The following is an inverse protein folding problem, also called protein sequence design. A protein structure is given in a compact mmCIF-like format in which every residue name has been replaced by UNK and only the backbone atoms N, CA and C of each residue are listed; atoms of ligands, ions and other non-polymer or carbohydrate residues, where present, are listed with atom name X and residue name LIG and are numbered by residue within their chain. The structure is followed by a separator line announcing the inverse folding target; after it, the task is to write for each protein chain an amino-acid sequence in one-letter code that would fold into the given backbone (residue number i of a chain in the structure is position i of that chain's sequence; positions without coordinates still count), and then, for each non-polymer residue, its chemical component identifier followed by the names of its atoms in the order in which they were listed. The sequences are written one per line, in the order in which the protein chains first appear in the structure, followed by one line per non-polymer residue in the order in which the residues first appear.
data_IF_209045467046
#
_entry.id   IF_209045467046
#
_cell.length_a   1.000
_cell.length_b   1.000
_cell.length_c   1.000
_cell.angle_alpha   90.00
_cell.angle_beta   90.00
_cell.angle_gamma   90.00
#
_symmetry.space_group_name_H-M   'P 1'
#
loop_
_entity.id
_entity.type
_entity.pdbx_description
1 polymer ?
#
# COMPACT_ATOMS: atom_id res chain seq x y z
N UNK A 1 6.14 -15.33 11.20
CA UNK A 1 5.65 -15.88 10.04
C UNK A 1 4.64 -14.24 9.84
N UNK A 2 3.82 -13.96 9.07
CA UNK A 2 2.58 -13.13 9.32
C UNK A 2 1.73 -13.91 8.66
N UNK A 3 0.44 -13.95 9.13
CA UNK A 3 -0.75 -14.65 8.29
C UNK A 3 -1.61 -13.70 7.08
N UNK A 4 -1.56 -14.78 5.84
CA UNK A 4 -2.72 -14.37 4.47
C UNK A 4 -4.17 -13.26 5.24
N UNK A 5 -4.45 -11.95 4.84
CA UNK A 5 -5.64 -11.71 5.65
C UNK A 5 -6.73 -12.51 5.02
N UNK A 6 -7.47 -13.31 6.20
CA UNK A 6 -8.64 -13.50 5.53
C UNK A 6 -10.04 -13.06 4.96
N UNK A 7 -10.50 -13.61 4.26
CA UNK A 7 -11.88 -13.15 3.14
C UNK A 7 -12.64 -12.07 4.23
N UNK A 8 -12.77 -12.39 5.68
CA UNK A 8 -13.58 -11.54 5.94
C UNK A 8 -12.93 -10.04 6.52
N UNK A 9 -11.54 -10.50 6.57
CA UNK A 9 -10.77 -9.16 6.70
C UNK A 9 -10.23 -8.43 5.89
N UNK A 10 -10.39 -8.96 4.15
CA UNK A 10 -10.43 -8.45 3.17
C UNK A 10 -11.26 -7.52 3.17
N UNK A 11 -12.39 -8.12 3.30
CA UNK A 11 -13.91 -7.03 2.88
C UNK A 11 -13.48 -5.78 3.74
N UNK A 12 -13.61 -5.60 5.02
CA UNK A 12 -13.57 -5.08 6.07
C UNK A 12 -12.70 -4.05 6.02
N UNK A 13 -10.91 -3.87 5.29
CA UNK A 13 -10.02 -3.33 5.58
C UNK A 13 -9.36 -3.03 4.35
N UNK A 14 -9.84 -3.48 3.09
CA UNK A 14 -9.74 -2.76 2.14
C UNK A 14 -10.39 -1.69 1.20
N UNK A 15 -11.44 -1.67 1.57
CA UNK A 15 -12.53 -1.02 1.31
C UNK A 15 -12.12 0.97 1.50
N UNK A 16 -11.86 0.47 2.84
CA UNK A 16 -10.87 2.16 3.37
C UNK A 16 -10.07 2.82 2.93
N UNK A 17 -8.91 1.86 2.23
CA UNK A 17 -7.68 1.83 1.79
C UNK A 17 -7.94 2.39 0.33
N UNK A 18 -9.26 1.39 -0.88
CA UNK A 18 -9.45 1.98 -1.60
C UNK A 18 -9.83 3.39 -2.07
N UNK A 19 -10.89 3.89 -1.15
CA UNK A 19 -11.24 5.38 -0.96
C UNK A 19 -10.35 6.58 -0.89
N UNK A 20 -9.54 5.96 0.02
CA UNK A 20 -7.77 7.35 0.07
C UNK A 20 -6.84 6.80 -1.17
N UNK A 21 -6.86 6.06 -2.14
CA UNK A 21 -6.68 5.49 -3.61
C UNK A 21 -5.54 4.21 -3.48
N UNK A 22 -5.47 3.40 -2.60
CA UNK A 22 -4.83 2.42 -2.61
C UNK A 22 -5.72 1.38 -3.71
N UNK A 23 -5.11 0.71 -4.76
CA UNK A 23 -5.67 0.15 -5.73
C UNK A 23 -4.89 -1.57 -6.08
N UNK A 24 -5.49 -2.35 -6.60
CA UNK A 24 -5.17 -3.76 -6.52
C UNK A 24 -4.18 -3.94 -7.89
N UNK A 25 -2.86 -4.94 -7.53
CA UNK A 25 -1.87 -4.84 -8.91
C UNK A 25 -2.47 -6.54 -9.83
N UNK A 26 -2.85 -6.12 -10.77
CA UNK A 26 -3.37 -7.44 -11.42
C UNK A 26 -2.54 -8.14 -11.37
N UNK A 27 -2.57 -9.84 -10.72
CA UNK A 27 -2.08 -10.67 -11.19
C UNK A 27 -1.23 -10.79 -9.97
N UNK A 28 -1.29 -10.00 -8.93
CA UNK A 28 -0.58 -10.17 -7.95
C UNK A 28 -1.40 -9.95 -6.53
N UNK A 29 -1.30 -10.52 -5.65
CA UNK A 29 -1.83 -10.33 -3.89
C UNK A 29 -1.03 -9.25 -3.63
N UNK A 30 -1.25 -7.88 -4.06
CA UNK A 30 -0.53 -6.31 -3.63
C UNK A 30 -1.74 -5.61 -3.86
N UNK A 31 -1.29 -4.22 -3.04
CA UNK A 31 -1.65 -2.48 -3.04
C UNK A 31 -0.69 -2.12 -3.54
N UNK A 32 -1.09 -1.36 -3.99
CA UNK A 32 -0.19 -0.13 -5.06
C UNK A 32 -0.76 1.41 -4.79
N UNK A 33 -0.37 2.26 -4.12
CA UNK A 33 -0.48 3.84 -3.95
C UNK A 33 0.33 4.75 -4.77
N UNK A 34 -0.22 5.66 -5.55
CA UNK A 34 0.99 6.83 -5.92
C UNK A 34 0.95 8.11 -5.46
N UNK A 35 1.70 8.72 -5.14
CA UNK A 35 1.60 9.96 -4.07
C UNK A 35 2.57 11.00 -5.47
N UNK A 36 1.83 12.57 -5.39
CA UNK A 36 2.56 13.40 -6.22
C UNK A 36 2.63 14.60 -5.00
N UNK A 37 4.17 14.58 -4.31
CA UNK A 37 4.34 15.91 -3.89
C UNK A 37 4.54 16.86 -4.19
N UNK A 38 4.33 18.44 -3.43
CA UNK A 38 4.85 19.32 -4.06
C UNK A 38 6.55 19.52 -4.76
N UNK A 39 7.12 18.81 -4.16
CA UNK A 39 8.35 18.84 -4.38
C UNK A 39 9.14 17.69 -4.33
N UNK A 40 10.45 17.50 -4.19
CA UNK A 40 11.49 16.40 -3.75
C UNK A 40 11.38 16.61 -2.31
N UNK A 41 11.54 17.34 -1.91
CA UNK A 41 11.97 17.55 -0.09
C UNK A 41 10.69 17.23 0.40
N UNK A 42 9.33 17.05 -0.67
CA UNK A 42 8.08 16.78 0.60
C UNK A 42 8.04 15.43 0.64
N UNK A 43 8.77 14.58 -0.55
CA UNK A 43 8.32 13.54 -0.98
C UNK A 43 9.61 12.44 -0.37
N UNK A 44 10.88 12.88 -0.16
CA UNK A 44 11.94 12.38 0.76
C UNK A 44 11.36 12.49 2.14
N UNK A 45 10.92 13.62 2.92
CA UNK A 45 10.15 13.87 3.73
C UNK A 45 9.16 13.01 4.19
N UNK A 46 8.61 12.15 3.19
CA UNK A 46 7.13 11.04 3.44
C UNK A 46 8.48 10.05 3.51
N UNK A 47 8.91 9.65 2.62
CA UNK A 47 9.74 8.14 2.29
C UNK A 47 10.29 8.12 3.89
N UNK A 48 11.27 9.41 4.23
CA UNK A 48 12.28 9.16 5.29
C UNK A 48 11.05 8.49 6.78
N UNK A 49 10.32 9.31 6.63
CA UNK A 49 8.85 8.29 7.71
C UNK A 49 8.83 6.99 7.66
N UNK A 50 8.07 6.89 6.29
CA UNK A 50 7.82 5.85 5.88
C UNK A 50 9.05 4.52 6.31
N UNK A 51 10.17 4.82 6.06
CA UNK A 51 11.35 3.84 6.05
C UNK A 51 11.62 3.57 7.36
N UNK A 52 11.24 4.61 8.40
CA UNK A 52 11.79 4.21 9.82
C UNK A 52 9.79 3.47 10.59
N UNK A 53 8.72 3.79 9.76
CA UNK A 53 7.85 3.09 10.06
C UNK A 53 7.91 1.77 9.81
N UNK A 54 8.51 1.37 8.61
CA UNK A 54 8.90 -0.15 8.24
C UNK A 54 9.58 -0.97 8.64
N UNK A 55 11.02 -0.03 9.33
CA UNK A 55 11.88 -1.13 10.19
C UNK A 55 11.32 -0.98 11.59
N UNK A 56 10.67 -0.57 11.97
CA UNK A 56 9.92 -0.75 13.00
C UNK A 56 8.85 -2.02 13.42
N UNK A 57 8.60 -2.08 11.82
CA UNK A 57 7.38 -3.37 11.75
C UNK A 57 8.40 -4.25 11.18
N UNK A 58 9.58 -4.38 10.71
CA UNK A 58 10.60 -5.30 10.20
C UNK A 58 9.58 -5.35 8.95
N UNK A 59 8.37 -5.11 8.50
CA UNK A 59 8.11 -4.94 6.98
C UNK A 59 8.16 -4.08 6.04
N UNK A 60 8.84 -4.30 4.76
CA UNK A 60 9.72 -3.54 3.70
C UNK A 60 8.34 -2.98 2.79
N UNK A 61 8.31 -1.64 2.29
CA UNK A 61 7.83 -1.43 1.24
C UNK A 61 8.56 -1.61 -0.33
N UNK A 62 7.74 -2.47 -1.27
CA UNK A 62 8.67 -1.93 -2.82
C UNK A 62 8.35 -0.41 -3.29
N UNK A 63 9.26 0.13 -3.63
CA UNK A 63 8.75 1.34 -4.22
C UNK A 63 10.03 1.88 -5.42
N UNK A 64 9.20 3.12 -5.61
CA UNK A 64 9.97 3.80 -6.53
C UNK A 64 10.00 5.51 -6.31
N UNK A 65 10.76 6.02 -6.64
CA UNK A 65 10.46 7.46 -6.37
C UNK A 65 11.27 8.11 -7.93
N UNK A 66 10.42 9.31 -8.20
CA UNK A 66 11.11 10.22 -9.42
C UNK A 66 10.47 11.56 -9.42
N UNK A 67 11.58 12.21 -8.54
CA UNK A 67 11.44 13.96 -8.10
C UNK A 67 10.43 13.70 -7.03
N UNK A 68 9.04 14.27 -7.08
CA UNK A 68 7.87 14.84 -6.17
C UNK A 68 6.92 13.73 -6.32
N UNK A 69 7.41 12.58 -6.96
CA UNK A 69 6.34 11.22 -7.54
C UNK A 69 6.64 10.00 -6.53
N UNK A 70 5.87 9.55 -5.49
CA UNK A 70 6.51 8.27 -4.71
C UNK A 70 5.54 7.01 -5.04
N UNK A 71 5.55 6.10 -6.15
CA UNK A 71 4.99 5.13 -6.25
C UNK A 71 5.62 4.08 -5.30
N UNK A 72 4.43 3.53 -4.42
CA UNK A 72 4.58 2.03 -3.64
C UNK A 72 3.84 1.03 -3.57
N UNK A 73 4.58 -0.18 -3.91
CA UNK A 73 3.92 -1.16 -3.79
C UNK A 73 3.28 -1.60 -2.34
N UNK A 74 3.29 -2.50 -1.51
CA UNK A 74 2.74 -3.48 -0.61
C UNK A 74 2.14 -5.08 -0.61
N UNK A 75 2.99 -5.81 -0.59
CA UNK A 75 2.78 -7.32 -0.06
C UNK A 75 3.49 -8.02 0.90
N UNK A 76 2.80 -9.04 1.90
CA UNK A 76 4.42 -9.84 2.65
C UNK A 76 4.59 -10.78 1.92
N UNK A 77 6.23 -10.65 1.62
CA UNK A 77 6.72 -12.07 0.85
C UNK A 77 6.60 -13.44 1.79
N UNK A 78 6.86 -13.27 2.84
CA UNK A 78 6.73 -14.27 3.61
C UNK A 78 5.73 -15.44 3.41
N UNK A 79 4.32 -14.53 3.67
CA UNK A 79 3.18 -15.70 3.67
C UNK A 79 2.83 -15.10 1.61
N UNK A 80 3.27 -14.81 0.90
CA UNK A 80 2.85 -14.56 -0.47
C UNK A 80 1.72 -14.28 -0.68
N UNK A 81 1.65 -12.71 -0.45
CA UNK A 81 0.13 -12.02 -0.12
C UNK A 81 -0.21 -10.82 1.20
N UNK A 82 -1.24 -10.45 0.75
CA UNK A 82 -1.36 -9.31 1.82
C UNK A 82 -1.84 -9.91 3.17
N UNK A 83 -1.25 -9.33 4.12
CA UNK A 83 -1.13 -9.52 5.66
C UNK A 83 -1.62 -8.18 6.78
N UNK A 84 -1.95 -8.04 7.51
CA UNK A 84 -2.24 -7.22 8.38
C UNK A 84 -1.05 -6.39 8.56
N UNK A 85 0.31 -6.91 8.01
CA UNK A 85 1.65 -5.72 8.17
C UNK A 85 1.44 -4.75 7.16
N UNK A 86 0.93 -5.22 5.72
CA UNK A 86 0.54 -4.75 4.18
C UNK A 86 -0.16 -3.02 4.90
N UNK A 87 -1.60 -3.48 5.61
CA UNK A 87 -2.63 -2.75 6.03
C UNK A 87 -1.85 -1.42 6.81
N UNK A 88 -1.19 -2.15 8.16
CA UNK A 88 -0.51 -0.95 9.09
C UNK A 88 0.74 -0.21 8.34
N UNK A 89 1.08 -0.51 7.32
CA UNK A 89 1.87 0.29 6.91
C UNK A 89 1.35 1.18 6.03
N UNK A 90 0.30 0.56 5.17
CA UNK A 90 -0.83 1.72 4.21
C UNK A 90 -0.84 2.63 5.17
N UNK A 91 -1.81 2.67 6.12
CA UNK A 91 -2.28 3.69 6.95
C UNK A 91 -1.48 4.03 7.65
N UNK A 92 0.17 4.14 8.01
CA UNK A 92 0.83 4.80 8.14
C UNK A 92 1.37 5.80 7.11
N UNK A 93 1.40 4.99 5.73
CA UNK A 93 2.27 6.14 5.19
C UNK A 93 0.95 7.08 4.77
N UNK A 94 -0.41 6.96 4.50
CA UNK A 94 -1.40 8.04 4.47
C UNK A 94 -1.72 9.04 5.60
N UNK A 95 -1.42 8.79 6.68
CA UNK A 95 -0.67 9.51 7.66
C UNK A 95 0.38 10.51 7.26
N UNK A 96 1.35 10.32 6.84
CA UNK A 96 2.56 10.19 6.62
C UNK A 96 2.63 11.70 5.09
N UNK A 97 2.05 11.15 4.43
CA UNK A 97 1.87 11.72 3.25
C UNK A 97 1.11 13.23 3.24
N UNK A 98 0.23 13.45 3.84
CA UNK A 98 0.05 15.04 4.04
C UNK A 98 -1.29 14.97 3.35
N UNK A 99 -1.05 16.26 2.65
CA UNK A 99 -1.97 16.96 1.33
C UNK A 99 -1.10 16.84 0.08
N UNK A 100 -0.64 15.53 0.11
CA UNK A 100 -0.19 15.31 -1.71
C UNK A 100 -1.42 14.75 -2.29
N UNK A 101 -1.35 14.85 -3.70
CA UNK A 101 -2.07 14.18 -4.43
C UNK A 101 -1.98 12.88 -4.91
N UNK A 102 -3.22 12.23 -4.90
CA UNK A 102 -3.35 10.77 -5.19
C UNK A 102 -3.46 10.67 -6.75
N UNK A 103 -2.57 9.97 -7.56
CA UNK A 103 -3.36 9.55 -8.89
C UNK A 103 -3.80 8.54 -8.50
N UNK A 104 -5.13 8.12 -9.09
CA UNK A 104 -6.00 7.01 -9.00
C UNK A 104 -6.06 6.36 -10.26
N UNK A 105 -5.69 6.80 -11.61
CA UNK A 105 -5.82 5.85 -12.84
C UNK A 105 -4.73 4.83 -12.57
N UNK A 106 -4.33 4.16 -12.16
CA UNK A 106 -3.16 3.10 -11.95
C UNK A 106 -2.86 2.06 -11.57
N UNK A 107 -4.39 1.29 -11.14
CA UNK A 107 -4.17 -0.17 -11.82
C UNK A 107 -5.89 -0.48 -10.77
N UNK A 108 -6.08 -1.98 -10.99
CA UNK A 108 -6.92 -2.36 -11.04
C UNK A 108 -8.34 -1.87 -9.31
N UNK A 109 -8.97 -2.05 -9.62
CA UNK A 109 -9.86 -1.80 -8.48
C UNK A 109 -9.76 -2.52 -6.80
N UNK A 110 -9.61 -2.21 -6.20
CA UNK A 110 -8.90 -2.67 -4.50
C UNK A 110 -9.89 -3.87 -4.47
N UNK A 111 -11.28 -3.61 -4.68
CA UNK A 111 -12.23 -4.55 -4.38
C UNK A 111 -12.05 -5.96 -5.08
N UNK A 112 -11.00 -6.10 -6.09
CA UNK A 112 -10.94 -7.33 -6.86
C UNK A 112 -9.57 -7.88 -6.13
N UNK A 113 -9.22 -7.61 -4.73
CA UNK A 113 -8.43 -8.29 -4.30
C UNK A 113 -9.16 -8.88 -2.66
N UNK A 114 -10.34 -8.93 -3.15
CA UNK A 114 -11.35 -9.84 -1.98
C UNK A 114 -11.92 -10.85 -2.59
N UNK A 115 -11.66 -10.97 -4.16
CA UNK A 115 -12.25 -12.43 -4.33
C UNK A 115 -11.40 -12.99 -5.40
N UNK A 116 -10.14 -12.79 -4.95
CA UNK A 116 -8.36 -13.14 -5.74
C UNK A 116 -8.18 -14.85 -4.78
N UNK A 117 -8.75 -15.03 -3.49
CA UNK A 117 -8.51 -16.10 -2.99
C UNK A 117 -9.91 -16.93 -2.89
N UNK A 118 -11.02 -16.31 -3.03
CA UNK A 118 -11.95 -17.21 -3.21
C UNK A 118 -12.44 -17.99 -4.01
N UNK A 119 -11.15 -18.07 -4.83
CA UNK A 119 -11.02 -19.09 -6.07
C UNK A 119 -9.42 -19.94 -5.63
N UNK A 120 -9.81 -21.37 -4.64
CA UNK A 120 -8.46 -21.76 -4.72
C UNK A 120 -8.17 -22.89 -5.06
#
# INVERSE_FOLDING_TARGET
MADLLTPAERKDLLAPLGETGWAAIAGRDAIRKIWTFRSFSEAWAFMSRAALAAEKLNHHPEWTNVYNVVDVTLTTHDCKGLSMLDITLARRMDRFAGAAEIQRDHSEPIACLCELHARG
#
